data_IF_863799363221
#
_entry.id   IF_863799363221
#
_cell.length_a   1.000
_cell.length_b   1.000
_cell.length_c   1.000
_cell.angle_alpha   90.00
_cell.angle_beta   90.00
_cell.angle_gamma   90.00
#
_symmetry.space_group_name_H-M   'P 1'
#
loop_
_entity.id
_entity.type
_entity.pdbx_description
1 polymer ?
#
# COMPACT_ATOMS: atom_id res chain seq x y z
N UNK A 1 20.38 30.60 -20.19
CA UNK A 1 19.98 29.70 -19.22
C UNK A 1 20.10 31.27 -18.02
N UNK A 2 19.18 31.49 -17.44
CA UNK A 2 18.77 32.72 -16.59
C UNK A 2 19.27 31.65 -14.90
N UNK A 3 21.24 32.48 -14.41
CA UNK A 3 21.46 31.71 -13.60
C UNK A 3 20.92 32.67 -12.94
N UNK A 4 19.89 33.48 -12.26
CA UNK A 4 19.62 34.71 -11.30
C UNK A 4 18.41 34.55 -11.04
N UNK A 5 18.03 35.18 -9.52
CA UNK A 5 17.07 34.89 -9.20
C UNK A 5 15.85 35.49 -9.36
N UNK A 6 16.17 36.67 -10.41
CA UNK A 6 15.29 37.90 -11.23
C UNK A 6 15.43 37.37 -12.51
N UNK A 7 14.58 37.04 -13.13
CA UNK A 7 14.19 36.89 -14.90
C UNK A 7 14.52 38.19 -15.70
N UNK A 8 14.49 39.10 -14.33
CA UNK A 8 15.02 40.99 -15.37
C UNK A 8 16.36 41.61 -15.42
N UNK A 9 17.30 40.43 -13.99
CA UNK A 9 18.74 40.87 -13.95
C UNK A 9 19.44 41.70 -14.92
N UNK A 10 19.12 40.82 -16.63
CA UNK A 10 19.82 40.80 -17.24
C UNK A 10 19.64 42.57 -17.94
N UNK A 11 18.12 42.76 -17.70
CA UNK A 11 17.72 43.48 -18.44
C UNK A 11 18.31 45.38 -17.59
N UNK A 12 18.00 44.83 -16.51
CA UNK A 12 18.41 45.72 -14.96
C UNK A 12 19.94 46.29 -15.23
N UNK A 13 20.69 45.25 -14.84
CA UNK A 13 22.10 45.39 -14.49
C UNK A 13 23.49 45.38 -15.97
N UNK A 14 22.63 44.60 -17.24
CA UNK A 14 23.52 44.51 -18.15
C UNK A 14 23.11 44.77 -19.28
N UNK A 15 22.20 45.12 -19.74
CA UNK A 15 21.61 44.93 -21.19
C UNK A 15 22.05 46.44 -21.85
N UNK A 16 22.02 47.34 -21.04
CA UNK A 16 22.35 48.96 -21.51
C UNK A 16 23.58 49.23 -20.85
N UNK A 17 23.59 48.77 -19.85
CA UNK A 17 24.99 49.52 -18.95
C UNK A 17 26.10 48.46 -18.80
N UNK A 18 26.63 47.79 -20.37
CA UNK A 18 27.73 46.85 -20.09
C UNK A 18 29.28 47.76 -20.05
N UNK A 19 29.01 49.22 -19.94
CA UNK A 19 30.26 49.85 -20.20
C UNK A 19 30.44 50.35 -18.46
N UNK A 20 29.33 50.25 -17.57
CA UNK A 20 29.44 50.50 -16.12
C UNK A 20 30.03 49.59 -15.46
N UNK A 21 31.12 49.44 -14.72
CA UNK A 21 31.63 48.61 -14.09
C UNK A 21 31.05 48.15 -12.75
N UNK A 22 29.87 48.79 -11.87
CA UNK A 22 29.30 48.73 -11.29
C UNK A 22 28.17 47.81 -11.55
N UNK A 23 27.55 48.27 -12.47
CA UNK A 23 26.35 47.48 -12.98
C UNK A 23 26.82 46.07 -13.50
N UNK A 24 27.53 45.87 -13.98
CA UNK A 24 28.63 44.87 -14.23
C UNK A 24 28.72 43.86 -13.14
N UNK A 25 29.42 44.41 -11.64
CA UNK A 25 29.15 43.99 -10.90
C UNK A 25 28.43 43.66 -10.15
N UNK A 26 27.29 44.06 -9.96
CA UNK A 26 26.05 43.54 -9.62
C UNK A 26 25.32 42.83 -10.67
N UNK A 27 25.68 42.65 -11.62
CA UNK A 27 24.64 41.62 -12.46
C UNK A 27 25.62 40.35 -12.45
N UNK A 28 26.94 40.01 -11.93
CA UNK A 28 27.52 39.11 -11.43
C UNK A 28 27.35 38.32 -9.82
N UNK A 29 27.33 39.21 -8.94
CA UNK A 29 26.91 39.36 -7.97
C UNK A 29 25.38 38.71 -7.56
N UNK A 30 24.46 38.78 -8.60
CA UNK A 30 23.35 38.17 -8.28
C UNK A 30 23.24 36.57 -8.67
N UNK A 31 24.26 36.25 -9.55
CA UNK A 31 24.05 34.86 -9.76
C UNK A 31 23.81 34.02 -8.62
N UNK A 32 23.06 33.08 -9.14
CA UNK A 32 22.49 32.01 -8.02
C UNK A 32 22.49 30.79 -8.00
N UNK A 33 23.59 30.20 -7.71
CA UNK A 33 24.35 28.44 -7.73
C UNK A 33 23.68 27.60 -6.94
N UNK A 34 22.19 27.87 -5.80
CA UNK A 34 21.84 27.40 -5.04
C UNK A 34 21.83 25.74 -5.27
N UNK A 35 20.74 25.54 -6.25
CA UNK A 35 20.63 24.69 -7.56
C UNK A 35 21.44 23.72 -8.01
N UNK A 36 22.78 24.33 -8.06
CA UNK A 36 23.71 23.46 -8.62
C UNK A 36 24.54 22.58 -7.21
N UNK A 37 24.64 23.47 -6.35
CA UNK A 37 25.18 22.77 -4.75
C UNK A 37 23.97 21.54 -4.43
N UNK A 38 22.71 21.73 -4.57
CA UNK A 38 22.14 20.97 -3.83
C UNK A 38 21.65 19.96 -4.96
N UNK A 39 21.63 20.34 -6.84
CA UNK A 39 21.98 19.34 -7.13
C UNK A 39 23.35 18.03 -7.08
N UNK A 40 24.44 18.85 -7.26
CA UNK A 40 25.34 18.47 -6.91
C UNK A 40 25.69 17.18 -5.79
N UNK A 41 25.18 18.07 -4.63
CA UNK A 41 25.09 17.07 -2.82
C UNK A 41 23.98 15.84 -3.51
N UNK A 42 23.24 16.06 -4.32
CA UNK A 42 21.94 14.71 -4.10
C UNK A 42 22.63 13.92 -5.53
N UNK A 43 23.71 14.22 -6.14
CA UNK A 43 24.22 13.16 -7.28
C UNK A 43 25.38 12.46 -6.24
N UNK A 44 25.66 13.28 -5.61
CA UNK A 44 26.90 12.62 -4.83
C UNK A 44 26.34 11.30 -3.62
N UNK A 45 24.91 12.02 -3.11
CA UNK A 45 24.52 11.19 -2.31
C UNK A 45 23.85 10.04 -2.75
N UNK A 46 23.00 10.21 -3.76
CA UNK A 46 22.49 9.10 -4.93
C UNK A 46 23.57 8.14 -5.12
N UNK A 47 24.61 8.49 -5.51
CA UNK A 47 25.68 7.74 -6.01
C UNK A 47 26.36 6.53 -4.99
N UNK A 48 26.92 7.52 -3.65
CA UNK A 48 27.21 6.65 -2.48
C UNK A 48 26.19 7.20 -1.22
N UNK A 49 25.45 6.55 -0.61
CA UNK A 49 24.46 6.87 -0.13
C UNK A 49 25.15 6.93 1.56
N UNK A 50 25.02 8.00 2.04
CA UNK A 50 25.69 8.60 3.29
C UNK A 50 25.03 7.39 4.27
N UNK A 51 25.58 6.95 5.65
CA UNK A 51 25.25 5.99 6.72
C UNK A 51 24.68 4.57 6.31
N UNK A 52 25.26 4.19 5.03
CA UNK A 52 25.27 2.77 4.02
C UNK A 52 26.76 2.48 4.39
N UNK A 53 26.81 1.18 5.21
CA UNK A 53 28.12 0.36 4.67
C UNK A 53 27.91 -0.95 3.74
N UNK A 54 28.71 -0.05 2.67
CA UNK A 54 28.05 -1.05 1.50
C UNK A 54 29.01 -2.18 1.07
N UNK A 55 30.43 -2.15 1.63
CA UNK A 55 31.21 -3.14 1.19
C UNK A 55 31.74 -4.15 2.98
N UNK A 56 30.66 -3.86 3.80
CA UNK A 56 31.13 -4.21 5.20
C UNK A 56 32.62 -4.63 5.79
N UNK A 57 32.84 -3.19 5.42
CA UNK A 57 33.96 -2.75 6.70
C UNK A 57 33.83 -2.21 7.63
N UNK A 58 32.65 -1.59 7.88
CA UNK A 58 32.25 -1.15 9.11
C UNK A 58 32.33 0.52 9.04
N UNK A 59 33.34 1.34 7.94
CA UNK A 59 32.67 2.40 7.47
C UNK A 59 31.59 2.62 6.42
N UNK A 60 30.60 3.06 7.18
CA UNK A 60 29.21 4.58 6.81
C UNK A 60 29.37 5.41 6.55
N UNK A 61 30.40 6.34 5.91
CA UNK A 61 30.79 7.85 5.48
C UNK A 61 31.30 8.33 7.23
N UNK A 62 30.65 9.57 6.97
CA UNK A 62 31.35 10.87 7.44
C UNK A 62 29.61 11.38 8.48
N UNK A 63 29.64 11.55 9.32
CA UNK A 63 28.45 12.12 10.07
C UNK A 63 28.55 13.19 11.38
N UNK A 64 28.29 14.28 11.38
CA UNK A 64 27.91 14.86 12.78
C UNK A 64 27.10 14.64 13.47
N UNK A 65 27.00 14.88 14.81
CA UNK A 65 25.79 14.69 15.84
C UNK A 65 24.88 15.98 15.75
N UNK A 66 23.55 15.75 15.63
CA UNK A 66 22.33 16.50 14.64
C UNK A 66 22.21 17.32 16.81
N UNK A 67 22.46 16.96 17.78
CA UNK A 67 22.46 17.29 19.25
C UNK A 67 23.85 17.11 20.29
N UNK A 68 24.71 18.00 20.09
CA UNK A 68 25.45 18.27 20.79
C UNK A 68 25.25 17.49 22.36
N UNK A 69 24.47 17.26 22.88
CA UNK A 69 23.43 16.85 24.27
C UNK A 69 23.35 15.52 24.21
N UNK A 70 22.90 14.88 22.75
CA UNK A 70 22.62 13.46 22.77
C UNK A 70 23.89 12.71 22.93
N UNK A 71 23.14 11.29 23.20
CA UNK A 71 24.33 10.34 23.42
C UNK A 71 24.76 10.00 21.85
N UNK A 72 26.43 9.87 21.94
CA UNK A 72 27.42 10.04 21.08
C UNK A 72 27.36 8.50 20.40
N UNK A 73 26.56 7.70 21.28
CA UNK A 73 26.89 6.19 21.28
C UNK A 73 25.59 5.65 20.45
N UNK A 74 24.17 7.02 20.22
CA UNK A 74 23.17 6.68 19.72
C UNK A 74 23.30 6.84 18.17
N UNK A 75 22.87 5.75 17.37
CA UNK A 75 22.95 6.07 16.01
C UNK A 75 22.10 6.88 15.47
N UNK A 76 20.67 7.21 16.23
CA UNK A 76 19.70 8.24 15.78
C UNK A 76 20.16 10.31 15.52
N UNK A 77 21.21 10.18 16.73
CA UNK A 77 21.41 11.42 16.84
C UNK A 77 22.73 12.03 15.61
N UNK A 78 22.69 10.88 14.37
CA UNK A 78 24.17 11.19 13.94
C UNK A 78 23.21 11.40 12.35
N UNK A 79 24.20 12.44 11.63
CA UNK A 79 23.55 12.96 10.37
C UNK A 79 24.56 13.25 9.62
N UNK A 80 24.68 11.49 8.71
CA UNK A 80 25.35 11.47 7.70
C UNK A 80 25.46 12.12 6.41
N UNK A 81 26.55 12.68 6.23
CA UNK A 81 26.61 14.01 5.37
C UNK A 81 27.43 13.86 3.81
N UNK A 82 28.12 12.60 4.20
CA UNK A 82 29.21 11.86 2.71
C UNK A 82 29.11 10.21 3.56
N UNK A 83 28.99 9.55 2.35
CA UNK A 83 29.18 7.79 2.18
C UNK A 83 29.98 7.51 2.57
N UNK A 84 30.11 5.75 1.73
CA UNK A 84 31.30 5.30 2.48
C UNK A 84 32.83 5.43 1.52
N UNK A 85 32.06 5.90 0.25
CA UNK A 85 33.42 5.70 -1.05
C UNK A 85 32.97 4.78 -2.09
N UNK A 86 32.31 3.69 -1.58
CA UNK A 86 31.89 2.46 -2.50
C UNK A 86 30.31 3.20 -3.11
N UNK A 87 29.97 2.94 -4.37
CA UNK A 87 29.26 3.11 -5.09
C UNK A 87 27.63 2.18 -4.94
N UNK A 88 26.57 2.99 -4.18
CA UNK A 88 25.43 2.25 -4.43
C UNK A 88 24.20 2.45 -5.73
N UNK A 89 24.15 4.04 -5.86
CA UNK A 89 22.91 4.07 -7.27
C UNK A 89 21.42 3.83 -6.47
N UNK A 90 21.23 4.43 -4.91
CA UNK A 90 19.97 4.36 -4.48
C UNK A 90 19.42 5.83 -4.14
N UNK A 91 18.35 5.62 -4.63
CA UNK A 91 17.09 6.97 -3.91
C UNK A 91 16.86 6.96 -2.40
N UNK A 92 16.11 7.89 -2.05
CA UNK A 92 15.53 7.54 -1.09
C UNK A 92 14.41 6.25 -1.12
N UNK A 93 14.27 5.32 -0.23
CA UNK A 93 13.16 4.43 -0.35
C UNK A 93 11.80 5.51 -0.10
N UNK A 94 10.85 4.16 -1.00
CA UNK A 94 9.05 5.04 0.20
C UNK A 94 9.07 4.36 0.91
N UNK A 95 8.03 4.86 1.90
CA UNK A 95 8.05 4.00 3.57
C UNK A 95 7.45 2.71 3.01
N UNK A 96 7.51 2.15 4.42
CA UNK A 96 7.31 0.74 4.61
C UNK A 96 5.80 0.56 4.15
N UNK A 97 5.60 -0.76 3.71
CA UNK A 97 3.82 -1.34 3.43
C UNK A 97 3.45 -1.35 5.17
N UNK A 98 2.14 -1.19 5.03
CA UNK A 98 1.68 -1.47 6.53
C UNK A 98 1.14 -2.96 6.63
N UNK A 99 0.91 -2.90 7.61
CA UNK A 99 0.54 -4.76 7.68
C UNK A 99 -0.75 -4.30 7.65
N UNK A 100 -1.60 -4.96 6.79
CA UNK A 100 -2.65 -5.39 6.18
C UNK A 100 -2.77 -6.82 6.52
N UNK A 101 -4.17 -6.78 7.49
CA UNK A 101 -5.18 -7.74 7.80
C UNK A 101 -6.54 -7.30 7.46
N UNK A 102 -7.40 -8.00 6.72
CA UNK A 102 -8.64 -8.25 6.01
C UNK A 102 -9.90 -9.09 7.00
N UNK A 103 -10.55 -8.55 6.78
CA UNK A 103 -12.06 -9.10 7.43
C UNK A 103 -13.17 -8.86 6.49
N UNK A 104 -13.77 -10.24 6.34
CA UNK A 104 -14.90 -10.92 5.79
C UNK A 104 -16.58 -10.75 5.81
N UNK A 105 -17.29 -10.41 5.71
CA UNK A 105 -18.82 -10.98 5.51
C UNK A 105 -19.64 -10.62 4.37
N UNK A 106 -20.50 -10.57 4.61
CA UNK A 106 -21.42 -11.14 3.18
C UNK A 106 -21.62 -9.96 2.51
N UNK A 107 -20.89 -9.85 1.53
CA UNK A 107 -20.83 -8.78 0.72
C UNK A 107 -20.09 -7.42 0.79
N UNK A 108 -19.25 -7.79 2.12
CA UNK A 108 -18.46 -6.72 2.51
C UNK A 108 -17.17 -7.19 3.08
N UNK A 109 -16.44 -6.25 2.88
CA UNK A 109 -14.99 -6.57 3.45
C UNK A 109 -14.46 -4.77 4.23
N UNK A 110 -13.98 -5.33 5.65
CA UNK A 110 -13.03 -4.32 6.01
C UNK A 110 -11.35 -4.77 5.97
N UNK A 111 -11.31 -3.40 5.70
CA UNK A 111 -9.61 -3.58 5.55
C UNK A 111 -9.02 -3.10 7.24
N UNK A 112 -8.16 -3.55 7.83
CA UNK A 112 -7.46 -3.28 8.93
C UNK A 112 -6.13 -3.21 8.98
N UNK A 113 -5.25 -2.12 9.37
CA UNK A 113 -4.05 -1.99 9.18
C UNK A 113 -3.42 -1.40 10.36
N UNK A 114 -1.72 -1.40 10.25
CA UNK A 114 -0.88 -0.49 11.48
C UNK A 114 0.13 -0.41 10.51
N UNK A 115 0.59 0.81 11.03
CA UNK A 115 2.01 0.99 10.64
C UNK A 115 3.71 -0.28 10.92
N UNK A 116 2.98 -0.79 11.89
CA UNK A 116 4.15 -1.86 12.31
C UNK A 116 3.69 -3.05 12.95
N UNK A 117 4.54 -4.38 13.82
CA UNK A 117 4.72 -5.06 14.57
C UNK A 117 4.71 -4.29 16.04
N UNK A 118 4.17 -4.95 16.98
CA UNK A 118 5.05 -4.92 18.39
C UNK A 118 6.26 -5.27 18.37
N UNK A 119 7.81 -4.44 19.35
CA UNK A 119 8.55 -5.54 18.81
C UNK A 119 9.66 -5.50 17.69
N UNK A 120 9.00 -4.60 16.93
CA UNK A 120 10.31 -4.17 15.45
C UNK A 120 10.26 -2.79 15.60
N UNK A 121 10.93 -1.73 16.55
CA UNK A 121 11.24 -0.93 16.36
C UNK A 121 11.44 0.24 15.20
N UNK A 122 11.39 0.90 14.58
CA UNK A 122 11.75 2.21 13.69
C UNK A 122 11.47 1.51 12.25
N UNK A 123 10.54 0.57 11.80
CA UNK A 123 10.51 -0.17 10.40
C UNK A 123 9.28 -0.02 10.23
N UNK A 124 8.53 0.43 10.72
CA UNK A 124 7.11 1.12 10.33
C UNK A 124 6.34 1.97 9.38
N UNK A 125 5.71 1.72 8.57
CA UNK A 125 5.19 2.94 7.29
C UNK A 125 5.02 4.58 7.89
N UNK A 126 4.51 4.68 8.83
CA UNK A 126 5.10 6.06 10.08
C UNK A 126 5.86 6.63 10.29
N UNK A 127 7.01 5.55 10.44
CA UNK A 127 8.49 5.79 11.15
C UNK A 127 9.24 5.97 10.05
N UNK A 128 8.90 5.84 8.74
CA UNK A 128 9.66 6.17 7.88
C UNK A 128 10.76 7.30 7.51
N UNK A 129 11.80 7.14 7.73
CA UNK A 129 12.65 8.51 7.77
C UNK A 129 13.66 8.52 6.27
N UNK A 130 13.65 9.43 5.79
CA UNK A 130 14.09 9.66 4.50
C UNK A 130 15.44 10.27 5.04
N UNK A 131 16.47 8.99 4.21
CA UNK A 131 17.63 8.76 4.50
C UNK A 131 18.52 9.74 4.25
N UNK A 132 18.38 10.76 3.66
CA UNK A 132 19.06 12.05 3.29
C UNK A 132 19.04 13.25 4.21
N UNK A 133 17.61 13.36 4.55
CA UNK A 133 17.60 14.22 5.40
C UNK A 133 17.35 13.76 7.21
N UNK A 134 16.98 12.75 7.38
CA UNK A 134 17.03 11.78 8.62
C UNK A 134 15.20 12.31 9.61
N UNK A 135 14.47 12.75 8.29
CA UNK A 135 13.59 13.43 8.70
C UNK A 135 12.15 12.28 8.63
N UNK A 136 11.15 12.30 9.27
CA UNK A 136 9.78 11.45 8.85
C UNK A 136 9.28 11.79 7.93
N UNK A 137 9.25 11.33 6.80
CA UNK A 137 8.35 11.50 5.62
C UNK A 137 7.24 11.09 5.14
N UNK A 138 6.64 10.47 6.39
CA UNK A 138 4.98 9.69 6.10
C UNK A 138 4.19 10.86 6.15
N UNK A 139 3.37 10.38 5.14
CA UNK A 139 2.07 11.48 4.92
C UNK A 139 0.82 11.07 4.90
N UNK A 140 0.90 10.00 4.54
CA UNK A 140 -0.66 8.99 4.26
C UNK A 140 -0.72 7.63 3.73
N UNK A 141 -2.57 7.19 3.74
CA UNK A 141 -2.18 6.00 3.39
C UNK A 141 -3.02 6.07 2.53
N UNK A 142 -3.19 5.42 1.07
CA UNK A 142 -4.11 4.80 0.20
C UNK A 142 -4.80 3.38 0.10
N UNK A 143 -5.60 3.36 -0.20
CA UNK A 143 -6.93 2.58 -0.95
C UNK A 143 -7.14 1.86 -1.87
N UNK A 144 -6.50 0.67 -2.33
CA UNK A 144 -6.62 0.14 -3.76
C UNK A 144 -7.63 -1.28 -3.59
N UNK A 145 -8.38 -1.45 -5.24
CA UNK A 145 -9.22 -2.47 -5.26
C UNK A 145 -8.81 -3.18 -6.98
N UNK A 146 -7.98 -4.25 -6.76
CA UNK A 146 -8.11 -4.78 -8.38
C UNK A 146 -9.03 -6.50 -8.14
N UNK A 147 -9.62 -6.69 -9.38
CA UNK A 147 -9.80 -7.86 -9.72
C UNK A 147 -8.79 -8.87 -10.46
N UNK A 148 -7.55 -8.75 -10.97
CA UNK A 148 -6.60 -9.16 -11.73
C UNK A 148 -5.47 -8.76 -10.85
N UNK A 149 -4.71 -8.13 -9.71
CA UNK A 149 -3.42 -7.82 -9.42
C UNK A 149 -2.75 -6.92 -10.28
N UNK A 150 -3.42 -6.26 -11.46
CA UNK A 150 -3.01 -5.92 -12.46
C UNK A 150 -3.19 -4.60 -12.99
N UNK A 151 -4.27 -4.38 -12.76
CA UNK A 151 -5.33 -3.12 -13.29
C UNK A 151 -6.59 -2.80 -11.61
N UNK A 152 -5.28 -1.61 -10.76
CA UNK A 152 -6.00 -0.89 -9.50
C UNK A 152 -6.88 -0.08 -9.86
N UNK A 153 -7.90 -0.23 -9.31
CA UNK A 153 -8.74 1.17 -8.78
C UNK A 153 -8.49 1.59 -7.34
N UNK A 154 -7.83 3.04 -7.47
CA UNK A 154 -8.22 3.70 -6.13
C UNK A 154 -9.62 4.30 -5.00
N UNK A 155 -9.68 3.70 -4.12
CA UNK A 155 -11.09 3.96 -3.67
C UNK A 155 -10.99 5.13 -2.57
N UNK A 156 -9.57 5.33 -1.84
CA UNK A 156 -9.80 6.24 -0.97
C UNK A 156 -8.27 6.66 -1.03
N UNK A 157 -8.22 7.97 -0.54
CA UNK A 157 -6.53 8.80 -0.46
C UNK A 157 -6.48 9.49 1.09
N UNK A 158 -5.71 9.17 1.95
CA UNK A 158 -5.74 9.71 3.22
C UNK A 158 -4.56 10.32 3.66
N UNK A 159 -4.22 11.82 3.96
CA UNK A 159 -3.21 12.39 4.61
C UNK A 159 -3.83 13.19 5.58
N UNK A 160 -2.55 13.45 5.94
CA UNK A 160 -2.35 14.17 7.25
C UNK A 160 -2.10 15.33 7.00
N UNK A 161 -2.38 16.48 7.95
CA UNK A 161 -2.67 17.76 7.45
C UNK A 161 -1.21 18.38 7.75
N UNK A 162 -0.43 18.67 7.00
CA UNK A 162 0.55 19.39 6.86
C UNK A 162 0.19 20.99 7.13
N UNK A 163 1.08 21.42 8.35
CA UNK A 163 1.26 22.82 8.80
C UNK A 163 2.70 23.10 8.03
N UNK A 164 2.85 24.55 7.62
CA UNK A 164 3.93 25.51 6.72
C UNK A 164 3.98 26.73 7.72
N UNK A 165 4.77 26.93 8.06
CA UNK A 165 5.29 28.26 8.58
C UNK A 165 5.24 29.58 7.62
N UNK A 166 4.17 30.64 8.03
CA UNK A 166 4.25 31.92 7.48
C UNK A 166 4.74 32.75 8.61
N UNK A 167 5.84 33.91 7.71
CA UNK A 167 6.33 34.77 8.34
C UNK A 167 5.75 35.98 8.15
N UNK A 168 5.36 37.12 9.02
CA UNK A 168 5.34 38.33 8.67
C UNK A 168 6.01 39.44 7.73
N UNK A 169 5.45 39.51 6.89
CA UNK A 169 6.72 40.40 5.98
C UNK A 169 6.16 42.11 6.47
N UNK A 170 6.94 42.52 6.79
CA UNK A 170 6.86 44.22 7.46
C UNK A 170 6.81 45.18 6.24
N UNK A 171 7.50 44.51 5.07
CA UNK A 171 7.57 45.33 4.06
C UNK A 171 6.52 45.37 3.00
N UNK A 172 5.73 44.26 3.05
CA UNK A 172 4.35 44.38 2.23
C UNK A 172 2.87 44.04 3.22
N UNK A 173 3.39 44.11 4.30
CA UNK A 173 2.06 44.04 5.61
C UNK A 173 1.38 43.20 5.05
N UNK A 174 1.96 41.99 5.06
CA UNK A 174 1.26 40.45 4.66
C UNK A 174 1.66 39.30 5.33
N UNK A 175 1.75 37.95 5.73
CA UNK A 175 2.00 36.72 5.36
C UNK A 175 2.26 36.64 4.85
N UNK A 176 3.89 35.69 4.32
CA UNK A 176 4.56 35.19 3.66
C UNK A 176 4.79 33.94 3.61
N UNK A 177 4.84 32.69 2.87
CA UNK A 177 5.48 31.16 2.87
C UNK A 177 6.91 31.51 3.62
N UNK A 178 7.12 30.74 4.75
CA UNK A 178 8.76 31.07 4.97
C UNK A 178 9.57 30.35 4.19
N UNK A 179 10.51 30.77 2.94
CA UNK A 179 11.36 30.41 2.06
C UNK A 179 11.89 28.99 2.67
N UNK A 180 12.49 28.89 4.16
CA UNK A 180 13.43 29.04 4.71
C UNK A 180 12.77 27.44 5.32
N UNK A 181 12.08 27.29 5.41
CA UNK A 181 11.20 26.19 6.46
C UNK A 181 9.95 25.45 5.66
N UNK A 182 10.13 24.64 4.46
CA UNK A 182 9.15 24.24 3.41
C UNK A 182 8.90 22.87 3.96
N UNK A 183 9.45 22.14 4.79
CA UNK A 183 9.13 21.43 5.83
C UNK A 183 7.74 21.04 6.70
N UNK A 184 6.91 20.55 5.82
CA UNK A 184 5.52 20.74 6.98
C UNK A 184 5.83 19.65 8.16
N UNK A 185 5.20 20.28 9.16
CA UNK A 185 5.09 20.00 11.04
C UNK A 185 3.93 19.08 11.01
N UNK A 186 4.00 18.13 11.77
CA UNK A 186 2.75 17.18 12.44
C UNK A 186 2.25 18.43 13.43
N UNK A 187 2.81 19.15 14.47
CA UNK A 187 2.09 19.42 15.27
C UNK A 187 2.85 21.10 15.65
N UNK A 188 2.04 21.98 15.98
CA UNK A 188 2.52 23.57 15.71
C UNK A 188 2.16 23.93 17.08
N UNK A 189 2.42 22.83 18.46
CA UNK A 189 2.22 23.82 19.68
C UNK A 189 3.82 24.27 20.41
N UNK A 190 3.54 25.43 20.03
CA UNK A 190 4.42 26.16 20.83
C UNK A 190 5.09 26.84 19.73
N UNK A 191 4.76 26.60 18.78
CA UNK A 191 6.03 26.80 17.35
C UNK A 191 5.46 28.49 16.97
N UNK A 192 4.47 29.29 17.75
CA UNK A 192 4.07 30.43 17.18
C UNK A 192 4.58 31.75 17.80
N UNK A 193 4.49 32.80 17.02
CA UNK A 193 4.64 34.03 17.68
C UNK A 193 4.56 35.34 17.13
N UNK A 194 4.71 36.40 17.63
CA UNK A 194 4.17 37.91 17.05
C UNK A 194 4.97 37.77 15.53
N UNK A 195 5.72 37.14 14.91
CA UNK A 195 6.35 37.28 13.53
C UNK A 195 5.84 35.62 12.87
N UNK A 196 5.52 34.60 13.40
CA UNK A 196 5.89 33.65 13.00
C UNK A 196 4.11 32.49 13.24
N UNK A 197 3.46 32.48 12.01
CA UNK A 197 2.35 31.40 12.61
C UNK A 197 2.42 30.02 11.50
N UNK A 198 1.56 29.60 11.95
CA UNK A 198 2.27 27.70 11.02
C UNK A 198 0.38 28.58 10.89
N UNK A 199 0.33 27.89 9.29
CA UNK A 199 -1.20 27.63 8.58
C UNK A 199 -1.19 25.84 7.97
N UNK A 200 -2.27 25.76 7.97
CA UNK A 200 -2.57 24.57 7.29
C UNK A 200 -2.83 24.68 5.99
N UNK A 201 -1.29 23.62 5.12
CA UNK A 201 -1.38 23.11 3.78
C UNK A 201 -1.93 22.46 3.38
N UNK A 202 -2.81 22.61 2.33
CA UNK A 202 -3.36 21.88 1.61
C UNK A 202 -5.27 21.42 2.16
N UNK A 203 -5.58 20.48 1.86
CA UNK A 203 -7.19 19.84 2.30
C UNK A 203 -6.79 18.70 3.41
N UNK A 204 -7.26 18.62 4.34
CA UNK A 204 -7.42 17.41 5.01
C UNK A 204 -8.60 16.77 4.37
N UNK A 205 -7.90 15.38 3.71
CA UNK A 205 -8.63 14.81 3.45
C UNK A 205 -8.97 13.49 3.94
N UNK A 206 -8.75 13.45 5.17
CA UNK A 206 -9.91 12.51 6.48
C UNK A 206 -8.72 11.99 7.28
N UNK A 207 -7.41 11.64 7.24
CA UNK A 207 -6.51 10.66 8.04
C UNK A 207 -7.00 10.17 9.57
N UNK A 208 -7.75 11.06 9.86
CA UNK A 208 -8.58 10.84 11.14
C UNK A 208 -9.73 9.97 11.04
N UNK A 209 -10.72 10.13 10.21
CA UNK A 209 -11.18 9.52 9.47
C UNK A 209 -11.16 7.14 9.81
N UNK A 210 -10.18 7.51 9.14
CA UNK A 210 -9.27 5.95 9.50
C UNK A 210 -9.04 5.63 10.67
N UNK A 211 -8.58 6.17 11.47
CA UNK A 211 -8.62 5.80 12.63
C UNK A 211 -9.27 4.89 13.52
N UNK A 212 -8.83 3.92 13.44
CA UNK A 212 -10.17 2.65 14.92
C UNK A 212 -9.71 2.45 16.07
N UNK A 213 -8.18 2.50 16.74
CA UNK A 213 -8.07 2.58 17.95
C UNK A 213 -6.02 2.41 18.36
N UNK A 214 -5.86 2.20 19.61
CA UNK A 214 -4.40 2.38 20.09
C UNK A 214 -4.16 1.79 21.03
N UNK A 215 -3.13 0.94 20.95
CA UNK A 215 -2.71 -0.21 21.71
C UNK A 215 -0.94 0.01 22.31
N UNK A 216 -0.97 0.33 23.11
CA UNK A 216 0.69 0.10 24.08
C UNK A 216 0.81 -1.12 24.06
N UNK A 217 2.05 -1.81 23.60
CA UNK A 217 2.71 -2.91 24.00
C UNK A 217 3.94 -2.70 24.04
N UNK A 218 4.48 -2.98 24.97
CA UNK A 218 6.09 -3.22 25.30
C UNK A 218 6.51 -1.76 25.34
N UNK A 219 5.75 -0.67 25.60
CA UNK A 219 6.00 1.08 25.60
C UNK A 219 6.46 1.49 24.40
N UNK A 220 5.82 0.61 22.95
CA UNK A 220 5.43 0.67 22.00
C UNK A 220 3.85 1.64 22.06
N UNK A 221 3.76 2.44 21.18
CA UNK A 221 1.95 2.82 20.84
C UNK A 221 1.78 2.90 19.08
N UNK A 222 1.32 1.89 18.99
CA UNK A 222 0.54 1.17 17.81
C UNK A 222 -0.69 1.59 17.41
N UNK A 223 -0.84 2.08 16.51
CA UNK A 223 -2.50 2.59 16.21
C UNK A 223 -2.54 1.88 14.71
N UNK A 224 -4.00 1.87 15.09
CA UNK A 224 -5.07 1.21 14.16
C UNK A 224 -5.41 1.42 13.43
N UNK A 225 -5.99 1.61 12.10
CA UNK A 225 -6.66 1.63 11.35
C UNK A 225 -7.69 0.60 10.50
N UNK A 226 -8.84 1.65 10.19
CA UNK A 226 -9.67 0.62 9.29
C UNK A 226 -10.65 1.20 8.48
N UNK A 227 -11.05 0.60 7.25
CA UNK A 227 -11.91 1.00 6.39
C UNK A 227 -12.94 -0.01 6.08
N UNK A 228 -14.09 0.10 5.71
CA UNK A 228 -14.98 -0.75 5.54
C UNK A 228 -15.65 -0.37 3.86
N UNK A 229 -15.51 -1.49 2.89
CA UNK A 229 -16.52 -1.27 1.54
C UNK A 229 -17.60 -2.59 1.63
N UNK A 230 -18.81 -1.73 1.14
CA UNK A 230 -19.89 -2.68 0.86
C UNK A 230 -20.31 -3.19 -0.79
N UNK A 231 -21.02 -3.84 -0.64
CA UNK A 231 -21.78 -4.02 -2.20
C UNK A 231 -20.98 -4.70 -2.93
N UNK A 232 -20.22 -5.55 -2.35
CA UNK A 232 -18.73 -6.48 -3.04
C UNK A 232 -19.96 -7.70 -3.77
N UNK A 233 -19.24 -8.60 -4.43
CA UNK A 233 -20.22 -9.94 -5.03
C UNK A 233 -19.35 -10.63 -3.94
N UNK A 234 -20.16 -11.43 -3.66
CA UNK A 234 -19.76 -12.95 -2.40
C UNK A 234 -19.08 -13.94 -3.40
N UNK A 235 -19.36 -14.14 -5.16
CA UNK A 235 -18.95 -14.85 -6.28
C UNK A 235 -17.66 -14.29 -6.89
N UNK A 236 -16.87 -13.07 -6.55
CA UNK A 236 -16.07 -13.28 -7.15
C UNK A 236 -14.95 -12.36 -6.34
N UNK A 237 -13.75 -13.46 -5.98
CA UNK A 237 -12.45 -13.05 -5.52
C UNK A 237 -11.85 -11.27 -5.50
N UNK A 238 -11.66 -10.78 -4.80
CA UNK A 238 -11.13 -9.37 -5.17
C UNK A 238 -9.89 -9.14 -4.33
N UNK A 239 -9.11 -8.02 -5.00
CA UNK A 239 -8.20 -8.03 -4.27
C UNK A 239 -7.66 -6.43 -3.88
N UNK A 240 -7.57 -6.03 -2.33
CA UNK A 240 -7.10 -5.41 -1.82
C UNK A 240 -5.87 -4.92 -1.76
N UNK A 241 -5.35 -3.41 -1.63
CA UNK A 241 -3.87 -3.44 -0.86
C UNK A 241 -4.59 -2.12 0.12
N UNK A 242 -3.22 -1.59 0.47
CA UNK A 242 -3.02 -0.44 1.50
C UNK A 242 -1.73 0.02 1.59
N UNK A 243 -1.02 0.96 0.62
CA UNK A 243 -0.08 1.16 0.80
C UNK A 243 0.05 2.95 1.42
N UNK A 244 1.51 3.22 2.18
CA UNK A 244 2.03 4.60 2.80
C UNK A 244 2.35 5.08 1.59
N UNK A 245 2.35 6.79 1.54
CA UNK A 245 3.41 7.31 0.98
C UNK A 245 3.90 8.64 1.44
N UNK A 246 5.18 8.60 0.93
CA UNK A 246 5.77 10.45 1.55
C UNK A 246 4.93 11.55 1.01
N UNK A 247 5.82 12.56 1.50
CA UNK A 247 5.59 14.11 0.94
C UNK A 247 6.70 14.34 0.22
N UNK A 248 7.17 13.77 -0.27
CA UNK A 248 8.80 13.89 -1.09
C UNK A 248 9.58 15.13 -0.74
N UNK A 249 10.25 15.79 -1.27
CA UNK A 249 11.09 16.70 -1.42
C UNK A 249 11.00 18.45 -1.35
N UNK A 250 10.32 19.53 -1.12
CA UNK A 250 9.69 20.83 -1.46
C UNK A 250 10.97 21.16 -2.25
N UNK A 251 11.70 21.40 -1.39
CA UNK A 251 12.46 22.10 -1.91
C UNK A 251 13.82 21.69 -3.10
N UNK A 252 14.13 20.54 -3.14
CA UNK A 252 14.37 19.61 -4.56
C UNK A 252 13.12 19.71 -5.61
N UNK A 253 12.28 19.83 -5.18
CA UNK A 253 10.65 19.49 -6.38
C UNK A 253 10.92 17.55 -6.41
N UNK A 254 11.57 16.67 -5.34
CA UNK A 254 10.97 15.39 -5.85
C UNK A 254 9.55 15.13 -5.35
N UNK A 255 8.91 14.52 -6.21
CA UNK A 255 8.08 13.53 -5.81
C UNK A 255 7.62 12.44 -5.03
N UNK A 256 6.69 12.83 -4.17
CA UNK A 256 5.90 11.77 -3.88
C UNK A 256 6.57 10.29 -4.27
N UNK A 257 6.85 9.35 -3.21
CA UNK A 257 7.46 7.83 -3.07
C UNK A 257 5.74 7.10 -2.51
N UNK A 258 5.07 5.93 -3.26
CA UNK A 258 4.01 5.02 -2.88
C UNK A 258 5.17 3.63 -2.64
N UNK A 259 4.58 2.88 -1.48
CA UNK A 259 4.46 1.60 -1.25
C UNK A 259 4.12 0.43 -2.03
N UNK A 260 4.64 -0.53 -2.55
CA UNK A 260 4.09 -1.53 -3.61
C UNK A 260 2.45 -2.39 -3.24
N UNK A 261 1.85 -1.60 -3.83
CA UNK A 261 0.39 -2.51 -4.26
C UNK A 261 0.14 -3.89 -4.15
N UNK A 262 1.37 -4.26 -4.88
CA UNK A 262 1.38 -5.80 -4.86
C UNK A 262 2.10 -6.89 -3.79
N UNK A 263 2.85 -6.03 -3.57
CA UNK A 263 3.82 -6.89 -1.82
C UNK A 263 2.49 -6.82 -1.37
N UNK A 264 1.72 -5.64 -0.76
CA UNK A 264 0.96 -5.68 0.56
C UNK A 264 -0.59 -6.12 -0.13
N UNK A 265 -0.84 -6.53 -1.14
CA UNK A 265 -1.99 -7.41 -1.53
C UNK A 265 -2.58 -8.40 -0.65
N UNK A 266 -3.88 -8.28 -0.69
CA UNK A 266 -4.34 -9.19 -0.05
C UNK A 266 -5.88 -9.90 -1.31
N UNK A 267 -5.91 -10.79 -1.57
CA UNK A 267 -6.86 -11.49 -2.14
C UNK A 267 -7.99 -12.14 -0.77
N UNK A 268 -9.29 -11.16 -1.06
CA UNK A 268 -10.33 -11.44 -0.78
C UNK A 268 -11.79 -12.60 -1.18
N UNK A 269 -12.64 -13.41 -0.86
CA UNK A 269 -14.04 -13.69 -1.43
C UNK A 269 -14.64 -12.84 -0.19
N UNK A 270 -15.57 -11.81 -0.44
CA UNK A 270 -16.56 -11.02 0.88
C UNK A 270 -18.05 -12.16 0.80
N UNK A 271 -17.36 -13.43 1.73
CA UNK A 271 -18.16 -14.07 2.28
C UNK A 271 -18.65 -14.40 3.46
N UNK A 272 -19.63 -15.05 4.29
CA UNK A 272 -19.37 -15.24 4.98
C UNK A 272 -19.32 -16.74 5.77
N UNK A 273 -18.20 -17.09 5.73
CA UNK A 273 -17.85 -19.02 6.31
C UNK A 273 -18.82 -19.37 7.67
N UNK A 274 -19.24 -18.67 8.19
CA UNK A 274 -20.60 -19.62 8.98
C UNK A 274 -21.97 -19.60 8.45
N UNK A 275 -22.40 -19.18 7.20
CA UNK A 275 -23.22 -19.01 6.64
C UNK A 275 -23.55 -20.71 6.00
N UNK A 276 -24.45 -20.93 5.59
CA UNK A 276 -24.34 -22.18 4.30
C UNK A 276 -24.17 -22.42 3.35
N UNK A 277 -23.53 -23.03 2.91
CA UNK A 277 -22.39 -22.85 1.21
C UNK A 277 -23.67 -22.90 0.21
N UNK A 278 -22.63 -21.79 -0.55
CA UNK A 278 -23.44 -21.19 -1.56
C UNK A 278 -22.67 -21.85 -2.95
N UNK A 279 -23.07 -22.13 -3.58
CA UNK A 279 -23.13 -22.91 -5.29
C UNK A 279 -23.65 -22.28 -6.14
N UNK A 280 -22.13 -21.75 -7.01
CA UNK A 280 -21.93 -20.32 -7.57
C UNK A 280 -21.36 -20.73 -9.34
N UNK A 281 -21.77 -20.68 -10.42
CA UNK A 281 -23.00 -20.24 -10.97
C UNK A 281 -23.76 -21.23 -10.30
N UNK A 282 -25.28 -20.88 -9.71
CA UNK A 282 -26.61 -21.59 -10.16
C UNK A 282 -28.05 -21.41 -10.19
N UNK A 283 -28.41 -21.57 -11.95
CA UNK A 283 -27.83 -21.99 -12.91
C UNK A 283 -26.95 -22.46 -13.45
N UNK A 284 -25.67 -23.34 -13.67
CA UNK A 284 -24.67 -22.75 -14.38
C UNK A 284 -25.01 -23.19 -16.11
N UNK A 285 -24.69 -22.37 -16.83
CA UNK A 285 -24.97 -22.29 -18.43
C UNK A 285 -23.76 -22.68 -19.05
N UNK A 286 -23.56 -23.62 -19.46
CA UNK A 286 -22.63 -24.46 -20.64
C UNK A 286 -22.57 -23.48 -21.90
N UNK A 287 -23.43 -22.95 -22.07
CA UNK A 287 -23.00 -21.92 -23.75
C UNK A 287 -22.76 -20.52 -23.06
N UNK A 288 -22.42 -20.08 -21.69
CA UNK A 288 -22.29 -18.62 -21.05
C UNK A 288 -20.63 -18.93 -20.67
N UNK A 289 -19.71 -19.27 -21.46
CA UNK A 289 -18.60 -19.13 -21.41
C UNK A 289 -17.91 -17.50 -21.24
N UNK A 290 -17.96 -17.10 -22.05
CA UNK A 290 -17.34 -15.60 -22.55
C UNK A 290 -17.77 -14.55 -20.53
N UNK A 291 -19.07 -15.25 -21.04
CA UNK A 291 -19.50 -14.06 -19.36
C UNK A 291 -19.16 -14.61 -18.00
N UNK A 292 -18.61 -15.91 -18.28
CA UNK A 292 -18.11 -16.45 -17.15
C UNK A 292 -16.58 -15.68 -16.41
N UNK A 293 -15.84 -16.10 -17.68
CA UNK A 293 -14.72 -15.08 -17.68
C UNK A 293 -14.51 -13.70 -17.41
N UNK A 294 -15.64 -13.19 -17.69
CA UNK A 294 -15.93 -11.73 -17.99
C UNK A 294 -15.88 -11.16 -16.12
N UNK A 295 -17.06 -12.10 -15.76
CA UNK A 295 -17.10 -12.24 -14.17
C UNK A 295 -16.58 -12.72 -13.47
N UNK A 296 -14.89 -13.47 -14.33
CA UNK A 296 -14.00 -14.14 -13.44
C UNK A 296 -14.52 -15.51 -12.15
N UNK A 297 -15.91 -15.82 -12.97
CA UNK A 297 -15.88 -17.42 -12.60
C UNK A 297 -15.21 -18.13 -13.21
N UNK A 298 -14.58 -18.16 -14.71
CA UNK A 298 -13.82 -19.07 -14.93
C UNK A 298 -12.74 -18.11 -15.83
N UNK A 299 -11.07 -18.86 -15.37
CA UNK A 299 -10.22 -18.03 -15.52
C UNK A 299 -9.63 -19.30 -16.84
N UNK A 300 -9.31 -18.63 -17.85
CA UNK A 300 -8.47 -19.88 -18.65
C UNK A 300 -6.62 -19.82 -18.27
N UNK A 301 -6.73 -21.03 -17.48
CA UNK A 301 -5.31 -21.21 -16.64
C UNK A 301 -4.07 -21.01 -18.19
N UNK A 302 -4.41 -21.87 -19.56
CA UNK A 302 -3.79 -22.02 -20.64
C UNK A 302 -3.25 -20.64 -21.54
N UNK A 303 -1.91 -20.38 -22.12
CA UNK A 303 -1.74 -19.49 -22.93
C UNK A 303 -2.14 -19.55 -24.17
N UNK A 304 -2.53 -21.00 -24.42
CA UNK A 304 -3.26 -21.73 -25.59
C UNK A 304 -4.71 -21.37 -25.81
N UNK A 305 -5.55 -21.26 -25.16
CA UNK A 305 -6.67 -21.10 -24.93
C UNK A 305 -7.94 -21.58 -23.82
N UNK A 306 -8.82 -21.11 -23.92
CA UNK A 306 -10.04 -21.68 -22.99
C UNK A 306 -10.18 -23.47 -23.56
N UNK A 307 -10.09 -24.11 -22.36
CA UNK A 307 -10.49 -25.51 -22.53
C UNK A 307 -11.65 -26.32 -22.02
N UNK A 308 -12.50 -27.23 -21.58
CA UNK A 308 -13.07 -27.52 -21.08
C UNK A 308 -13.68 -27.91 -19.56
N UNK A 309 -11.67 -27.80 -19.59
CA UNK A 309 -11.19 -28.37 -17.51
C UNK A 309 -11.22 -26.83 -17.37
N UNK A 310 -11.42 -25.62 -18.09
CA UNK A 310 -11.48 -24.30 -17.52
C UNK A 310 -12.69 -23.81 -16.55
N UNK A 311 -13.99 -24.86 -17.19
CA UNK A 311 -15.15 -24.47 -16.33
C UNK A 311 -15.13 -24.60 -14.75
N UNK A 312 -15.88 -23.99 -14.35
CA UNK A 312 -15.88 -24.11 -12.56
C UNK A 312 -17.08 -24.05 -12.05
N UNK A 313 -17.59 -24.37 -11.39
CA UNK A 313 -18.85 -24.09 -10.43
C UNK A 313 -18.05 -24.13 -8.66
N UNK A 314 -18.02 -23.11 -8.21
CA UNK A 314 -17.40 -23.01 -7.14
C UNK A 314 -18.54 -23.20 -5.95
N UNK A 315 -18.21 -23.28 -4.64
CA UNK A 315 -18.72 -24.08 -3.18
C UNK A 315 -18.32 -22.94 -2.36
N UNK A 316 -18.81 -21.97 -2.09
CA UNK A 316 -18.12 -20.65 -0.63
C UNK A 316 -18.67 -21.13 0.39
N UNK A 317 -18.79 -19.90 1.48
CA UNK A 317 -18.56 -20.37 2.86
C UNK A 317 -18.74 -21.58 3.59
N UNK A 318 -16.71 -22.10 3.31
CA UNK A 318 -16.14 -23.23 3.93
C UNK A 318 -15.42 -22.56 4.77
N UNK A 319 -15.52 -23.24 6.02
CA UNK A 319 -14.69 -22.57 7.11
C UNK A 319 -13.26 -23.07 7.04
N UNK A 320 -12.99 -22.15 8.22
CA UNK A 320 -11.11 -21.38 8.27
C UNK A 320 -10.76 -22.29 9.39
N UNK A 321 -11.53 -22.82 10.01
CA UNK A 321 -11.22 -24.24 10.97
C UNK A 321 -11.75 -25.38 10.82
N UNK A 322 -11.97 -25.77 9.67
CA UNK A 322 -12.31 -27.14 9.07
C UNK A 322 -11.63 -27.39 7.81
N UNK A 323 -11.74 -28.54 7.67
CA UNK A 323 -11.39 -29.45 6.05
C UNK A 323 -12.66 -29.88 5.89
N UNK A 324 -13.20 -30.16 4.64
CA UNK A 324 -14.60 -30.59 4.07
C UNK A 324 -13.98 -31.69 3.08
N UNK A 325 -14.72 -32.70 2.69
CA UNK A 325 -15.65 -33.67 2.05
C UNK A 325 -16.76 -33.19 1.24
N UNK A 326 -16.79 -32.43 -0.21
CA UNK A 326 -17.55 -32.42 -1.13
C UNK A 326 -17.73 -33.40 -1.82
N UNK A 327 -18.73 -34.60 -1.28
CA UNK A 327 -19.63 -34.76 -2.40
C UNK A 327 -20.05 -34.78 -3.73
N UNK A 328 -20.25 -35.04 -4.97
CA UNK A 328 -21.41 -34.55 -5.87
C UNK A 328 -21.88 -36.09 -6.63
N UNK A 329 -23.23 -35.50 -6.59
CA UNK A 329 -24.14 -36.96 -7.08
C UNK A 329 -25.02 -36.72 -8.08
N UNK A 330 -25.36 -37.37 -9.02
CA UNK A 330 -25.87 -37.26 -9.91
C UNK A 330 -27.76 -37.64 -8.91
N UNK A 331 -28.90 -37.26 -9.30
CA UNK A 331 -30.36 -37.46 -8.74
C UNK A 331 -30.48 -38.95 -8.46
N UNK A 332 -30.08 -39.69 -9.29
CA UNK A 332 -30.14 -41.44 -9.72
C UNK A 332 -29.08 -41.83 -8.17
N UNK A 333 -28.11 -40.53 -7.46
CA UNK A 333 -27.80 -41.54 -6.63
C UNK A 333 -26.26 -41.87 -6.95
N UNK A 334 -25.99 -41.72 -8.11
CA UNK A 334 -24.64 -41.94 -8.34
C UNK A 334 -23.34 -40.53 -8.19
N UNK A 335 -22.11 -41.38 -7.65
CA UNK A 335 -21.58 -40.31 -7.58
C UNK A 335 -20.59 -39.84 -8.79
N UNK A 336 -20.79 -38.92 -9.02
CA UNK A 336 -19.76 -37.78 -9.97
C UNK A 336 -18.73 -37.71 -9.67
N UNK A 337 -18.18 -36.64 -8.78
CA UNK A 337 -17.01 -36.59 -8.45
C UNK A 337 -16.96 -36.39 -6.29
N UNK A 338 -15.70 -36.28 -6.13
CA UNK A 338 -15.78 -35.60 -4.71
C UNK A 338 -14.44 -34.89 -5.45
N UNK A 339 -14.01 -33.24 -4.36
CA UNK A 339 -13.48 -32.71 -4.16
C UNK A 339 -13.20 -32.39 -2.75
N UNK A 340 -12.17 -32.13 -2.01
CA UNK A 340 -11.49 -31.70 -0.89
C UNK A 340 -11.03 -30.23 -0.76
N UNK A 341 -11.83 -29.48 0.68
CA UNK A 341 -11.33 -28.14 0.91
C UNK A 341 -10.57 -28.46 1.97
N UNK A 342 -9.27 -27.88 2.06
CA UNK A 342 -8.34 -27.80 3.26
C UNK A 342 -7.72 -26.57 3.57
N UNK A 343 -8.04 -25.24 4.59
CA UNK A 343 -7.69 -24.01 4.57
C UNK A 343 -6.30 -24.05 4.78
N UNK A 344 -5.67 -25.22 5.29
CA UNK A 344 -3.86 -24.96 5.59
C UNK A 344 -3.04 -25.13 4.53
N UNK A 345 -3.52 -25.76 3.23
CA UNK A 345 -3.13 -26.11 1.97
C UNK A 345 -2.79 -24.49 1.00
N UNK A 346 -3.79 -23.36 1.82
CA UNK A 346 -4.55 -22.35 0.94
C UNK A 346 -3.05 -21.52 1.59
N UNK A 347 -2.31 -21.78 2.10
CA UNK A 347 -1.31 -20.60 2.74
C UNK A 347 -0.57 -19.52 1.47
N UNK A 348 -1.30 -18.15 1.89
CA UNK A 348 -0.93 -17.20 1.28
C UNK A 348 -1.84 -16.79 0.07
N UNK A 349 -3.00 -18.06 -0.01
CA UNK A 349 -4.29 -17.46 -0.96
C UNK A 349 -5.48 -17.38 -0.12
N UNK A 350 -6.55 -16.84 -0.46
CA UNK A 350 -7.82 -16.51 0.20
C UNK A 350 -8.61 -17.85 -0.15
N UNK A 351 -8.86 -17.98 1.67
CA UNK A 351 -9.64 -19.23 1.65
C UNK A 351 -11.63 -19.56 1.59
N UNK A 352 -11.46 -20.70 2.17
CA UNK A 352 -13.04 -20.41 2.46
C UNK A 352 -14.07 -20.42 0.82
N UNK A 353 -13.94 -20.71 -0.40
CA UNK A 353 -14.17 -21.54 -1.11
C UNK A 353 -13.16 -22.13 -2.07
N UNK A 354 -13.99 -23.21 -3.17
CA UNK A 354 -13.21 -24.41 -3.61
C UNK A 354 -14.51 -24.73 -5.14
N UNK A 355 -13.65 -25.06 -6.19
CA UNK A 355 -14.18 -25.14 -7.42
C UNK A 355 -14.51 -26.77 -7.55
N UNK A 356 -15.19 -27.31 -8.23
CA UNK A 356 -15.43 -28.26 -9.92
C UNK A 356 -14.73 -27.86 -10.76
N UNK A 357 -13.97 -28.40 -11.70
CA UNK A 357 -14.37 -28.11 -12.95
C UNK A 357 -15.18 -28.68 -14.23
N UNK A 358 -16.46 -29.28 -13.47
CA UNK A 358 -17.38 -30.12 -13.88
C UNK A 358 -16.91 -31.77 -14.73
N UNK A 359 -15.55 -32.08 -14.53
CA UNK A 359 -15.49 -32.89 -14.59
C UNK A 359 -15.36 -34.30 -13.68
N UNK A 360 -15.60 -34.91 -14.03
CA UNK A 360 -16.58 -36.33 -13.57
C UNK A 360 -15.16 -37.35 -13.27
N UNK A 361 -15.33 -38.15 -12.40
CA UNK A 361 -14.30 -38.90 -11.96
C UNK A 361 -13.68 -39.91 -13.03
N UNK A 362 -14.65 -39.94 -13.89
CA UNK A 362 -14.14 -40.77 -15.30
C UNK A 362 -13.46 -40.25 -16.58
N UNK A 363 -13.26 -38.80 -15.71
CA UNK A 363 -12.34 -37.84 -16.99
C UNK A 363 -13.48 -37.82 -18.14
N UNK A 364 -14.38 -37.39 -17.50
CA UNK A 364 -15.57 -36.92 -18.75
C UNK A 364 -16.24 -35.87 -18.11
N UNK A 365 -16.44 -34.64 -19.02
CA UNK A 365 -17.40 -34.05 -18.65
C UNK A 365 -18.98 -34.33 -18.83
N UNK A 366 -19.62 -33.38 -17.54
CA UNK A 366 -20.98 -33.87 -17.08
C UNK A 366 -21.84 -33.46 -17.99
N UNK A 367 -22.86 -33.60 -17.96
CA UNK A 367 -24.12 -32.96 -18.77
C UNK A 367 -24.88 -32.22 -18.31
N UNK A 368 -26.61 -31.63 -18.93
CA UNK A 368 -26.89 -31.09 -18.12
C UNK A 368 -27.95 -31.76 -17.43
N UNK A 369 -28.48 -31.19 -16.38
CA UNK A 369 -29.10 -31.97 -15.29
C UNK A 369 -29.43 -31.28 -13.81
N UNK A 370 -29.86 -32.05 -12.97
CA UNK A 370 -30.03 -31.44 -11.84
C UNK A 370 -29.20 -32.13 -11.12
N UNK A 371 -28.22 -32.21 -9.80
CA UNK A 371 -27.06 -32.64 -9.59
C UNK A 371 -27.51 -32.14 -7.53
N UNK A 372 -27.08 -33.32 -6.65
CA UNK A 372 -27.46 -33.40 -4.95
C UNK A 372 -25.87 -32.97 -4.62
N UNK A 373 -25.25 -32.35 -3.95
CA UNK A 373 -24.02 -32.24 -3.31
C UNK A 373 -24.36 -32.74 -1.76
N UNK A 374 -23.36 -33.25 -1.11
CA UNK A 374 -22.87 -33.14 0.31
C UNK A 374 -21.39 -32.93 0.76
N UNK A 375 -21.50 -32.27 1.76
CA UNK A 375 -20.30 -31.69 2.91
C UNK A 375 -20.29 -32.15 3.73
N UNK A 376 -19.24 -32.89 3.82
CA UNK A 376 -18.88 -33.57 5.39
C UNK A 376 -17.53 -32.71 5.88
N UNK A 377 -17.33 -32.16 7.12
CA UNK A 377 -16.39 -31.35 7.46
C UNK A 377 -16.11 -31.75 8.58
N UNK A 378 -14.48 -31.98 9.24
CA UNK A 378 -13.61 -32.45 10.03
C UNK A 378 -12.74 -31.26 10.29
N UNK A 379 -13.03 -30.48 11.70
CA UNK A 379 -12.12 -30.11 12.89
C UNK A 379 -10.59 -30.52 12.39
N UNK A 380 -10.37 -29.02 12.33
CA UNK A 380 -8.44 -29.19 12.15
C UNK A 380 -7.91 -28.61 13.61
N UNK A 381 -8.72 -28.19 14.28
CA UNK A 381 -8.61 -27.37 15.78
C UNK A 381 -9.03 -28.27 16.92
N UNK A 382 -7.88 -28.65 17.58
CA UNK A 382 -8.21 -29.32 18.57
C UNK A 382 -9.44 -28.79 19.39
N UNK A 383 -10.37 -29.58 19.94
CA UNK A 383 -11.22 -29.33 20.64
C UNK A 383 -12.80 -28.74 20.50
N UNK A 384 -12.59 -28.61 19.04
CA UNK A 384 -13.82 -28.07 18.67
C UNK A 384 -14.29 -28.82 17.85
N UNK A 385 -15.95 -28.98 17.67
CA UNK A 385 -16.60 -30.45 16.99
C UNK A 385 -16.48 -29.77 15.76
N UNK A 386 -16.69 -30.65 14.90
CA UNK A 386 -17.15 -30.53 13.19
C UNK A 386 -18.61 -30.11 12.96
N UNK A 387 -18.80 -29.13 11.99
CA UNK A 387 -19.65 -28.75 11.53
C UNK A 387 -20.91 -29.86 10.97
N UNK A 388 -22.00 -29.33 11.49
CA UNK A 388 -23.33 -30.08 10.87
C UNK A 388 -23.21 -30.61 9.38
N UNK A 389 -23.22 -32.31 9.28
CA UNK A 389 -23.21 -32.10 7.66
C UNK A 389 -24.01 -30.89 6.71
N UNK A 390 -23.71 -30.79 5.66
CA UNK A 390 -24.52 -29.59 4.59
C UNK A 390 -25.19 -30.83 3.26
N UNK A 391 -26.27 -30.69 2.81
CA UNK A 391 -26.24 -30.83 1.27
C UNK A 391 -27.69 -30.25 0.55
N UNK A 392 -27.40 -30.04 -0.84
CA UNK A 392 -28.05 -29.03 -1.27
C UNK A 392 -28.09 -29.73 -2.85
N UNK A 393 -28.52 -28.67 -3.46
CA UNK A 393 -28.27 -29.17 -4.99
C UNK A 393 -28.44 -27.90 -6.37
N UNK A 394 -28.22 -28.71 -7.34
CA UNK A 394 -27.37 -27.12 -8.56
C UNK A 394 -27.97 -27.57 -9.56
N UNK A 395 -28.30 -26.84 -10.53
CA UNK A 395 -28.72 -27.39 -12.02
C UNK A 395 -27.30 -27.25 -12.82
N UNK A 396 -26.79 -27.78 -13.70
CA UNK A 396 -26.46 -27.56 -14.63
C UNK A 396 -27.54 -27.66 -16.06
N UNK A 397 -26.81 -26.34 -16.83
CA UNK A 397 -28.29 -26.03 -18.18
C UNK A 397 -27.39 -25.75 -19.13
N UNK A 398 -28.06 -26.19 -20.42
CA UNK A 398 -27.11 -25.70 -21.88
C UNK A 398 -27.42 -24.38 -22.18
#
# INVERSE_FOLDING_TARGET
EDLHKDPNNYNDWLKDNTSDSSSIATYYENLDFSDFATNAQWAEWVFDNPGVDTDGDGYAGEYILIDSLGDPDDSSNWFWYQGDGVPDFKGPPPPNSPRLDVEVDKGKVKLCWTSINPGEPETGSEDSRDTFNGQKDFEGYKIYMSYDEMTWSLLRHFDKIDWVPEVYDSLIDDWVLNPNNLYPVDDTTGLGGDTLRWVAHDFNIGFDEIYDSTVVISDDTVKYYSYEMTGLSEARGVYFAVTAFDFGDPITKLSPLESSKSINSKLVYPIKKTDPVMVYPNPYKISNTQDYINAGFESPGDPYGWVEQDRRIWFSNLPDDQWAIIRIWTLDGDLVRAITYDPRDLIGYATGTVYWDLISRNTQAVVSGLYLYSIEYHSIVDGIPDKEPEIGKFAIIK
#
